data_IF_930104085497
#
_entry.id   IF_930104085497
#
_cell.length_a   1.000
_cell.length_b   1.000
_cell.length_c   1.000
_cell.angle_alpha   90.00
_cell.angle_beta   90.00
_cell.angle_gamma   90.00
#
_symmetry.space_group_name_H-M   'P 1'
#
loop_
_entity.id
_entity.type
_entity.pdbx_description
1 polymer ?
#
# COMPACT_ATOMS: atom_id res chain seq x y z
N UNK A 1 -5.66 -12.03 21.44
CA UNK A 1 -5.08 -11.56 22.05
C UNK A 1 -5.02 -11.36 23.78
N UNK A 2 -3.84 -11.31 24.24
CA UNK A 2 -4.06 -11.67 25.93
C UNK A 2 -3.60 -10.26 26.22
N UNK A 3 -4.86 -10.13 27.44
CA UNK A 3 -4.48 -9.27 28.50
C UNK A 3 -3.57 -9.64 29.26
N UNK A 4 -2.22 -9.13 29.12
CA UNK A 4 -1.62 -9.01 30.37
C UNK A 4 -1.95 -8.10 31.23
N UNK A 5 -2.33 -8.27 32.34
CA UNK A 5 -1.94 -7.25 33.70
C UNK A 5 -0.03 -7.02 33.77
N UNK A 6 0.50 -6.06 33.42
CA UNK A 6 1.93 -5.84 33.69
C UNK A 6 1.99 -4.72 34.36
N UNK A 7 2.48 -4.96 35.47
CA UNK A 7 3.11 -3.49 36.52
C UNK A 7 4.88 -3.42 35.61
N UNK A 8 4.59 -2.52 34.60
CA UNK A 8 5.72 -1.76 33.78
C UNK A 8 5.36 -0.44 34.89
N UNK A 9 6.56 0.09 34.92
CA UNK A 9 6.75 1.07 35.61
C UNK A 9 6.57 2.65 35.08
N UNK A 10 5.02 3.48 35.29
CA UNK A 10 4.65 4.01 35.35
C UNK A 10 5.69 5.05 34.49
N UNK A 11 6.55 5.71 34.92
CA UNK A 11 7.32 6.45 34.63
C UNK A 11 8.04 7.00 33.43
N UNK A 12 7.65 6.32 32.27
CA UNK A 12 8.37 5.93 30.97
C UNK A 12 7.52 6.50 29.65
N UNK A 13 6.55 6.70 30.58
CA UNK A 13 4.72 6.65 29.28
C UNK A 13 4.73 7.74 29.28
N UNK A 14 4.64 8.49 28.16
CA UNK A 14 3.96 9.30 26.94
C UNK A 14 2.87 9.66 27.58
N UNK A 15 2.04 10.66 28.23
CA UNK A 15 0.42 11.19 28.33
C UNK A 15 0.57 11.00 26.90
N UNK A 16 -0.77 11.00 26.24
CA UNK A 16 -0.92 11.94 25.07
C UNK A 16 -1.96 12.99 25.51
N UNK A 17 -1.37 14.37 24.41
CA UNK A 17 -1.43 15.64 24.99
C UNK A 17 -2.78 15.61 25.14
N UNK A 18 -3.77 15.09 24.04
CA UNK A 18 -5.07 15.28 23.55
C UNK A 18 -6.08 14.34 24.23
N UNK A 19 -5.72 13.22 24.41
CA UNK A 19 -6.72 11.77 24.68
C UNK A 19 -6.13 11.35 26.16
N UNK A 20 -6.26 12.16 26.87
CA UNK A 20 -6.03 12.14 28.63
C UNK A 20 -7.07 12.91 29.14
N UNK A 21 -8.17 12.09 29.50
CA UNK A 21 -9.17 12.56 30.29
C UNK A 21 -9.34 12.40 31.39
N UNK A 22 -9.75 13.51 32.29
CA UNK A 22 -9.36 13.02 34.03
C UNK A 22 -10.77 12.12 34.48
N UNK A 23 -11.48 11.87 33.59
CA UNK A 23 -12.92 11.02 33.95
C UNK A 23 -12.62 9.81 33.37
N UNK A 24 -11.30 9.52 32.55
CA UNK A 24 -11.51 8.26 31.88
C UNK A 24 -11.12 6.93 32.85
N UNK A 25 -12.15 6.05 32.71
CA UNK A 25 -11.88 5.19 33.23
C UNK A 25 -10.92 3.63 32.33
N UNK A 26 -10.19 3.78 31.55
CA UNK A 26 -9.30 3.05 30.99
C UNK A 26 -7.87 3.59 30.23
N UNK A 27 -7.19 2.93 30.31
CA UNK A 27 -5.67 3.92 30.41
C UNK A 27 -4.85 2.47 29.12
N UNK A 28 -5.17 3.20 27.60
CA UNK A 28 -4.49 2.27 26.94
C UNK A 28 -2.82 2.63 26.27
N UNK A 29 -2.02 1.72 26.44
CA UNK A 29 -0.92 1.82 26.11
C UNK A 29 -0.67 1.18 24.92
N UNK A 30 0.10 1.87 24.03
CA UNK A 30 0.69 1.59 22.53
C UNK A 30 1.73 2.30 22.27
N UNK A 31 2.95 1.48 21.93
CA UNK A 31 3.96 1.77 21.96
C UNK A 31 4.67 2.89 23.45
N UNK A 32 5.40 3.97 23.18
CA UNK A 32 5.89 4.75 23.77
C UNK A 32 4.31 5.46 24.52
N UNK A 33 3.05 5.74 24.07
CA UNK A 33 2.24 6.62 24.83
C UNK A 33 1.18 5.54 25.47
N UNK A 34 0.54 6.52 26.23
CA UNK A 34 -0.64 6.29 26.92
C UNK A 34 -2.13 7.29 27.04
N UNK A 35 -2.99 6.85 26.33
CA UNK A 35 -4.23 7.24 26.57
C UNK A 35 -5.66 6.77 27.50
N UNK A 36 -5.78 8.19 28.42
CA UNK A 36 -6.69 7.91 29.22
C UNK A 36 -7.92 8.46 28.66
N UNK A 37 -8.53 6.88 28.30
CA UNK A 37 -9.84 6.97 27.63
C UNK A 37 -11.54 6.63 28.78
N UNK A 38 -12.32 6.97 27.93
CA UNK A 38 -13.49 6.29 28.40
C UNK A 38 -13.98 4.93 28.15
N UNK A 39 -13.96 3.97 28.98
CA UNK A 39 -14.09 2.41 28.30
C UNK A 39 -15.72 2.17 27.78
N UNK A 40 -16.53 3.14 28.91
CA UNK A 40 -17.64 2.88 28.50
C UNK A 40 -18.48 2.99 27.30
N UNK A 41 -17.86 4.29 26.50
CA UNK A 41 -18.09 4.90 25.45
C UNK A 41 -17.46 3.60 24.22
N UNK A 42 -16.68 3.17 24.63
CA UNK A 42 -15.98 2.25 23.38
C UNK A 42 -16.53 1.43 23.79
N UNK A 43 -17.29 0.64 24.79
CA UNK A 43 -17.27 -0.86 24.57
C UNK A 43 -18.75 -0.93 23.97
N UNK A 44 -19.24 0.35 23.47
CA UNK A 44 -20.47 0.82 23.02
C UNK A 44 -20.83 0.22 21.40
N UNK A 45 -19.10 0.30 20.82
CA UNK A 45 -18.83 -0.15 19.59
C UNK A 45 -17.48 -0.88 19.09
N UNK A 46 -16.92 -1.20 20.43
CA UNK A 46 -16.25 -2.71 19.90
C UNK A 46 -16.28 -3.49 21.23
N UNK A 47 -15.81 -4.66 20.55
CA UNK A 47 -16.19 -6.11 21.19
C UNK A 47 -15.05 -6.20 22.14
N UNK A 48 -14.19 -5.87 21.64
CA UNK A 48 -12.72 -6.03 22.83
C UNK A 48 -13.23 -5.68 24.08
N UNK A 49 -13.41 -3.97 23.85
CA UNK A 49 -13.34 -3.12 24.87
C UNK A 49 -15.24 -3.70 26.08
N UNK A 50 -16.00 -4.14 25.21
CA UNK A 50 -17.27 -5.08 25.73
C UNK A 50 -16.93 -5.92 26.47
N UNK A 51 -16.00 -6.99 25.73
CA UNK A 51 -15.34 -8.38 26.34
C UNK A 51 -14.57 -8.71 27.95
N UNK A 52 -13.86 -7.60 27.64
CA UNK A 52 -12.51 -7.17 28.77
C UNK A 52 -14.14 -7.33 30.40
N UNK A 53 -14.88 -7.39 30.75
CA UNK A 53 -15.91 -7.30 31.47
C UNK A 53 -15.81 -8.90 32.21
N UNK A 54 -15.26 -9.62 31.23
CA UNK A 54 -15.38 -11.63 31.82
C UNK A 54 -14.37 -11.50 32.88
N UNK A 55 -14.39 -11.11 34.30
CA UNK A 55 -13.25 -11.58 34.90
C UNK A 55 -13.31 -13.60 35.22
N UNK A 56 -12.43 -13.89 35.35
CA UNK A 56 -12.59 -15.52 35.14
C UNK A 56 -13.15 -15.41 36.66
N UNK A 57 -13.22 -14.68 37.76
CA UNK A 57 -13.79 -15.05 38.98
C UNK A 57 -15.11 -14.51 38.97
N UNK A 58 -16.18 -15.37 38.76
CA UNK A 58 -17.87 -14.75 39.06
C UNK A 58 -17.89 -13.91 40.38
N UNK A 59 -17.73 -12.33 40.22
CA UNK A 59 -18.21 -11.56 41.39
C UNK A 59 -18.11 -10.16 40.74
N UNK A 60 -19.69 -9.72 39.99
CA UNK A 60 -19.91 -8.62 40.24
C UNK A 60 -20.18 -8.00 41.39
N UNK A 61 -19.48 -7.28 41.38
CA UNK A 61 -19.13 -6.02 42.43
C UNK A 61 -19.52 -5.20 41.99
N UNK A 62 -20.87 -4.66 42.21
CA UNK A 62 -21.36 -3.49 42.04
C UNK A 62 -21.06 -2.42 42.80
N UNK A 63 -20.41 -1.48 42.40
CA UNK A 63 -20.26 -0.48 44.06
C UNK A 63 -18.72 -1.30 44.23
N UNK A 64 -17.81 -0.80 43.78
CA UNK A 64 -16.28 -0.05 43.84
C UNK A 64 -15.65 0.30 42.68
N UNK A 65 -15.56 1.47 42.60
CA UNK A 65 -14.77 2.15 41.10
C UNK A 65 -13.39 1.13 41.02
N UNK A 66 -13.62 0.50 39.92
CA UNK A 66 -12.46 -0.57 39.61
C UNK A 66 -11.28 0.56 39.46
N UNK A 67 -10.18 -0.22 39.99
CA UNK A 67 -8.75 0.25 39.36
C UNK A 67 -8.56 0.74 37.91
N UNK A 68 -8.42 1.78 37.65
CA UNK A 68 -8.00 2.21 36.34
C UNK A 68 -7.22 0.85 35.88
N UNK A 69 -7.97 0.38 34.56
CA UNK A 69 -7.61 -0.83 34.17
C UNK A 69 -7.01 0.07 32.84
N UNK A 70 -5.72 -0.76 32.99
CA UNK A 70 -4.56 -0.64 32.07
C UNK A 70 -4.26 -1.28 30.94
N UNK A 71 -4.22 -1.86 29.92
CA UNK A 71 -4.83 -2.23 28.62
C UNK A 71 -3.37 -2.01 27.59
N UNK A 72 -2.18 -2.81 27.90
CA UNK A 72 -0.76 -2.75 27.21
C UNK A 72 -1.04 -3.71 25.62
N UNK A 73 -1.26 -2.88 24.68
CA UNK A 73 -1.11 -3.22 23.65
C UNK A 73 0.60 -3.98 22.76
N UNK A 74 -0.04 -5.24 22.71
CA UNK A 74 1.30 -6.23 22.28
C UNK A 74 1.60 -5.15 21.21
N UNK A 75 3.49 -4.90 21.17
CA UNK A 75 4.27 -4.47 20.10
C UNK A 75 4.20 -5.04 18.96
N UNK A 76 4.17 -6.43 19.20
CA UNK A 76 4.12 -7.18 18.00
C UNK A 76 2.31 -7.13 17.25
N UNK A 77 1.49 -6.63 17.73
CA UNK A 77 0.53 -5.72 17.03
C UNK A 77 0.69 -4.64 16.15
N UNK A 78 0.77 -4.97 14.55
CA UNK A 78 0.85 -3.50 13.59
C UNK A 78 0.05 -2.06 13.89
N UNK A 79 -0.29 -2.30 15.08
CA UNK A 79 -1.28 -0.72 15.52
C UNK A 79 -0.33 0.37 16.23
N UNK A 80 -0.37 1.25 15.13
CA UNK A 80 0.80 2.45 15.75
C UNK A 80 0.00 3.45 17.40
N UNK A 81 0.83 3.95 17.87
CA UNK A 81 0.35 5.13 18.86
C UNK A 81 -0.57 6.03 17.68
N UNK A 82 -0.28 6.67 16.90
CA UNK A 82 -0.72 7.37 14.89
C UNK A 82 -1.99 6.74 14.88
N UNK A 83 -2.18 5.28 14.98
CA UNK A 83 -3.28 3.89 14.16
C UNK A 83 -4.28 4.74 15.75
N UNK A 84 -4.20 4.60 16.86
CA UNK A 84 -5.23 4.77 17.62
C UNK A 84 -6.02 6.33 17.74
N UNK A 85 -4.68 7.02 17.63
CA UNK A 85 -5.24 8.53 17.80
C UNK A 85 -6.08 8.80 16.62
N UNK A 86 -5.83 8.59 15.32
CA UNK A 86 -6.67 8.82 14.42
C UNK A 86 -8.26 8.06 14.76
N UNK A 87 -8.49 6.79 15.38
CA UNK A 87 -9.64 5.88 15.58
C UNK A 87 -10.43 7.03 16.65
N UNK A 88 -9.53 7.49 17.50
CA UNK A 88 -10.32 8.25 18.72
C UNK A 88 -10.38 9.87 18.20
N UNK A 89 -9.53 10.54 17.38
CA UNK A 89 -10.37 11.36 16.73
C UNK A 89 -11.41 11.48 16.18
N UNK A 90 -11.82 10.04 15.41
CA UNK A 90 -13.04 9.84 14.67
C UNK A 90 -14.32 9.47 15.79
N UNK A 91 -13.98 9.42 17.12
CA UNK A 91 -15.23 9.00 17.67
C UNK A 91 -15.46 9.95 18.88
N UNK A 92 -14.61 10.19 19.41
CA UNK A 92 -14.27 11.87 20.23
C UNK A 92 -14.77 13.36 19.89
N UNK A 93 -13.94 13.09 18.63
CA UNK A 93 -14.21 14.60 17.64
C UNK A 93 -15.03 14.77 16.56
N UNK A 94 -15.77 13.63 16.36
CA UNK A 94 -16.71 13.40 15.55
C UNK A 94 -16.12 13.60 14.22
N UNK A 95 -14.80 13.54 13.77
CA UNK A 95 -14.29 13.60 12.72
C UNK A 95 -14.17 12.69 12.03
N UNK A 96 -15.05 12.86 10.46
CA UNK A 96 -16.04 11.77 9.90
C UNK A 96 -14.95 11.08 9.04
N UNK A 97 -15.46 9.76 8.77
CA UNK A 97 -14.86 9.36 7.27
C UNK A 97 -15.28 9.73 5.93
N UNK A 98 -15.12 10.79 5.30
CA UNK A 98 -15.00 10.95 4.57
C UNK A 98 -14.56 10.21 2.98
N UNK A 99 -14.60 10.99 1.98
CA UNK A 99 -14.93 10.03 0.38
C UNK A 99 -13.40 10.68 0.30
N UNK A 100 -12.77 12.08 0.79
CA UNK A 100 -12.31 12.82 0.36
C UNK A 100 -10.43 12.85 1.87
N UNK A 101 -11.08 11.79 2.78
CA UNK A 101 -10.29 11.77 3.86
C UNK A 101 -8.71 11.15 2.68
N UNK A 102 -8.00 11.23 3.70
CA UNK A 102 -6.32 10.93 2.95
C UNK A 102 -6.36 9.58 3.40
N UNK A 103 -5.70 8.48 2.43
CA UNK A 103 -5.05 7.47 2.53
C UNK A 103 -4.59 7.03 3.66
N UNK A 104 -4.07 7.84 4.20
CA UNK A 104 -3.10 7.79 5.63
C UNK A 104 -3.96 7.87 6.72
N UNK A 105 -4.88 8.14 6.84
CA UNK A 105 -5.91 8.20 7.67
C UNK A 105 -6.97 7.16 7.76
N UNK A 106 -7.62 6.93 6.46
CA UNK A 106 -8.11 5.49 6.28
C UNK A 106 -7.54 4.63 6.77
N UNK A 107 -6.03 3.87 6.61
CA UNK A 107 -4.91 3.15 6.40
C UNK A 107 -4.74 2.89 8.21
N UNK A 108 -4.85 3.91 8.82
CA UNK A 108 -4.47 4.34 10.18
C UNK A 108 -5.42 3.33 11.18
N UNK A 109 -7.11 4.16 10.50
CA UNK A 109 -8.21 3.95 11.17
C UNK A 109 -8.72 2.11 10.77
N UNK A 110 -8.19 2.01 9.44
CA UNK A 110 -8.47 0.52 9.79
C UNK A 110 -7.71 -0.45 10.17
N UNK A 111 -6.27 -0.29 10.28
CA UNK A 111 -5.70 -0.87 11.04
C UNK A 111 -6.46 -1.39 12.49
N UNK A 112 -6.05 0.05 13.07
CA UNK A 112 -7.12 0.47 14.75
C UNK A 112 -8.55 -0.61 15.06
N UNK A 113 -9.30 -0.10 13.93
CA UNK A 113 -10.49 -0.47 13.93
C UNK A 113 -10.39 -2.15 13.87
N UNK A 114 -9.44 -3.03 13.23
CA UNK A 114 -9.88 -4.35 12.74
C UNK A 114 -10.00 -5.37 13.85
N UNK A 115 -10.69 -6.34 13.46
CA UNK A 115 -11.06 -7.47 14.85
C UNK A 115 -10.09 -8.25 14.77
N UNK A 116 -8.47 -7.96 14.62
CA UNK A 116 -7.37 -8.50 15.05
C UNK A 116 -6.77 -7.41 16.47
N UNK A 117 -7.63 -6.27 16.40
CA UNK A 117 -6.65 -5.38 17.09
C UNK A 117 -7.96 -4.42 17.95
N UNK A 118 -8.39 -3.50 18.06
CA UNK A 118 -9.41 -3.11 19.09
C UNK A 118 -10.75 -3.73 18.72
N UNK A 119 -10.97 -4.15 17.36
CA UNK A 119 -12.32 -4.42 17.08
C UNK A 119 -13.53 -4.02 17.45
N UNK A 120 -13.48 -2.78 15.96
CA UNK A 120 -14.71 -1.39 16.58
C UNK A 120 -15.58 -2.09 14.96
N UNK A 121 -16.43 -3.21 14.41
CA UNK A 121 -16.73 -3.59 13.70
C UNK A 121 -17.68 -2.76 12.03
N UNK A 122 -18.22 -1.73 13.50
CA UNK A 122 -19.22 -1.34 11.81
C UNK A 122 -17.86 0.42 11.50
N UNK A 123 -16.86 0.61 12.32
CA UNK A 123 -15.57 1.62 11.66
C UNK A 123 -14.74 0.96 11.15
N UNK A 124 -14.59 -0.65 11.31
CA UNK A 124 -13.90 -1.32 10.56
C UNK A 124 -14.44 -1.47 9.03
N UNK A 125 -15.99 -1.62 8.77
CA UNK A 125 -16.44 -1.52 7.65
C UNK A 125 -16.29 -0.73 6.63
N UNK A 126 -16.51 0.45 7.08
CA UNK A 126 -16.88 1.75 6.61
C UNK A 126 -14.92 2.20 6.25
N UNK A 127 -14.08 2.02 7.22
CA UNK A 127 -12.63 2.28 6.68
C UNK A 127 -12.47 1.54 5.04
N UNK A 128 -12.58 -0.09 5.67
CA UNK A 128 -12.83 -0.70 4.60
C UNK A 128 -13.26 -0.75 3.24
N UNK A 129 -14.76 0.08 2.98
CA UNK A 129 -15.28 0.76 2.08
C UNK A 129 -14.92 1.83 1.53
N UNK A 130 -14.29 2.68 2.08
CA UNK A 130 -13.79 4.12 1.82
C UNK A 130 -12.55 3.83 1.26
N UNK A 131 -11.92 3.05 1.58
CA UNK A 131 -9.90 2.37 1.39
C UNK A 131 -10.29 1.92 -0.10
N UNK A 132 -11.18 0.99 -0.24
CA UNK A 132 -12.08 0.11 -1.67
C UNK A 132 -12.38 1.58 -2.47
N UNK A 133 -12.94 2.11 -2.04
CA UNK A 133 -13.39 3.09 -2.98
C UNK A 133 -12.39 4.36 -3.41
N UNK A 134 -11.43 4.00 -2.92
CA UNK A 134 -10.02 4.68 -3.28
C UNK A 134 -9.47 4.14 -4.94
N UNK A 135 -9.56 3.12 -4.85
CA UNK A 135 -8.92 3.05 -6.43
C UNK A 135 -9.85 2.63 -7.09
N UNK A 136 -9.49 2.89 -9.04
CA UNK A 136 -10.30 2.79 -10.03
C UNK A 136 -10.78 0.89 -9.85
N UNK A 137 -12.15 1.37 -10.37
CA UNK A 137 -12.67 0.26 -10.75
C UNK A 137 -12.23 -0.39 -12.75
N UNK A 138 -10.91 -0.43 -12.52
CA UNK A 138 -10.48 -0.75 -14.05
C UNK A 138 -8.77 -0.30 -14.34
N UNK A 139 -8.52 0.22 -15.73
CA UNK A 139 -7.45 -0.13 -16.02
C UNK A 139 -7.61 1.79 -15.70
N UNK A 140 -6.79 2.06 -14.99
CA UNK A 140 -6.55 3.34 -15.05
C UNK A 140 -4.86 3.56 -15.37
N UNK A 141 -4.05 3.40 -16.47
CA UNK A 141 -2.61 3.58 -16.74
C UNK A 141 -1.98 4.27 -16.06
N UNK A 142 -2.47 5.68 -15.37
CA UNK A 142 -2.21 6.54 -15.00
C UNK A 142 -2.52 6.74 -13.43
N UNK A 143 -2.83 5.80 -13.11
CA UNK A 143 -3.17 6.15 -11.57
C UNK A 143 -2.23 5.55 -10.61
N UNK A 144 -1.90 6.46 -9.43
CA UNK A 144 -0.28 6.20 -8.51
C UNK A 144 -1.12 6.54 -7.22
N UNK A 145 -1.03 5.01 -6.81
CA UNK A 145 -1.30 5.30 -4.90
C UNK A 145 -0.11 5.91 -4.31
N UNK A 146 -1.10 6.50 -3.35
CA UNK A 146 0.03 7.14 -2.16
C UNK A 146 0.64 5.81 -1.12
N UNK A 147 2.32 5.79 -1.10
CA UNK A 147 2.22 4.18 -0.79
C UNK A 147 2.01 3.38 -0.74
N UNK A 148 2.66 2.50 -2.56
CA UNK A 148 1.97 1.38 -2.80
C UNK A 148 2.07 0.69 -2.15
N UNK A 149 3.55 0.26 -0.97
CA UNK A 149 4.17 -1.04 -0.45
C UNK A 149 3.11 -0.79 0.80
N UNK A 150 2.61 -0.11 1.85
CA UNK A 150 1.52 -0.02 3.15
C UNK A 150 -0.10 -0.53 2.41
N UNK A 151 -0.15 -0.02 1.31
CA UNK A 151 -1.66 -0.17 0.32
C UNK A 151 -1.62 -1.55 -0.16
N UNK A 152 -0.62 -2.07 -0.61
CA UNK A 152 -1.02 -3.42 -0.95
C UNK A 152 -0.69 -4.15 0.71
N UNK A 153 0.37 -4.08 1.63
CA UNK A 153 -0.13 -4.75 2.78
C UNK A 153 -1.38 -5.15 3.61
N UNK A 154 -1.88 -3.78 3.71
CA UNK A 154 -3.70 -3.68 3.98
C UNK A 154 -4.55 -4.16 3.21
N UNK A 155 -3.83 -4.48 1.26
CA UNK A 155 -4.84 -5.35 0.81
C UNK A 155 -4.72 -6.27 0.75
N UNK A 156 -3.60 -7.33 1.28
CA UNK A 156 -3.51 -8.60 1.41
C UNK A 156 -4.36 -8.78 3.07
N UNK A 157 -3.90 -8.46 4.05
CA UNK A 157 -3.95 -8.27 4.88
C UNK A 157 -5.41 -8.66 5.81
N UNK A 158 -6.60 -7.39 4.73
CA UNK A 158 -7.92 -6.98 4.95
C UNK A 158 -8.51 -7.66 3.53
N UNK A 159 -8.09 -8.32 2.96
CA UNK A 159 -9.33 -8.98 2.01
C UNK A 159 -9.73 -7.95 1.06
N UNK A 160 -8.82 -6.71 0.69
CA UNK A 160 -9.67 -6.03 -0.50
C UNK A 160 -9.17 -5.93 -1.93
N UNK A 161 -9.99 -6.99 -2.45
CA UNK A 161 -9.69 -7.79 -3.54
C UNK A 161 -9.05 -6.89 -5.15
N UNK A 162 -10.01 -5.91 -5.15
CA UNK A 162 -9.86 -4.33 -5.86
C UNK A 162 -8.67 -3.44 -5.88
N UNK A 163 -8.18 -3.59 -4.72
CA UNK A 163 -7.30 -3.09 -4.67
C UNK A 163 -5.50 -4.08 -4.67
N UNK A 164 -5.98 -5.03 -4.62
CA UNK A 164 -4.39 -5.99 -5.14
C UNK A 164 -3.78 -5.84 -6.24
N UNK A 165 -5.08 -5.96 -7.29
CA UNK A 165 -4.19 -6.24 -8.94
C UNK A 165 -3.67 -4.63 -9.53
N UNK A 166 -4.56 -3.58 -8.72
CA UNK A 166 -3.79 -2.20 -8.81
C UNK A 166 -2.44 -2.05 -8.38
N UNK A 167 -2.16 -2.59 -7.17
CA UNK A 167 -0.96 -2.09 -6.01
C UNK A 167 -0.01 -3.05 -7.43
N UNK A 168 -0.45 -4.38 -7.37
CA UNK A 168 0.41 -5.26 -8.12
C UNK A 168 1.09 -4.79 -9.72
N UNK A 169 0.25 -4.33 -10.19
CA UNK A 169 0.44 -3.32 -11.40
C UNK A 169 1.43 -2.22 -11.10
N UNK A 170 1.08 -1.44 -10.21
CA UNK A 170 1.83 -0.04 -9.66
C UNK A 170 3.12 -0.22 -9.16
N UNK A 171 3.48 -2.02 -8.43
CA UNK A 171 4.89 -1.61 -8.29
C UNK A 171 5.32 -2.68 -9.08
N UNK A 172 4.87 -3.33 -10.39
CA UNK A 172 5.47 -3.70 -11.45
C UNK A 172 6.22 -2.33 -12.42
N UNK A 173 5.27 -1.47 -12.40
CA UNK A 173 5.52 -0.33 -13.58
C UNK A 173 5.86 0.76 -12.76
N UNK A 174 6.05 1.16 -11.55
CA UNK A 174 7.07 1.99 -10.72
C UNK A 174 8.28 1.54 -11.14
N UNK A 175 9.31 3.06 -11.50
CA UNK A 175 10.64 3.07 -11.89
C UNK A 175 11.75 2.79 -10.15
N UNK A 176 10.98 3.20 -8.91
CA UNK A 176 11.89 2.56 -7.86
C UNK A 176 12.12 1.22 -7.51
N UNK A 177 11.34 0.62 -8.16
CA UNK A 177 10.83 -1.10 -7.90
C UNK A 177 11.33 -2.07 -8.68
N UNK A 178 13.04 -1.98 -8.51
CA UNK A 178 14.78 -2.56 -8.81
C UNK A 178 14.22 -4.26 -8.76
N UNK A 179 12.87 -4.79 -9.60
CA UNK A 179 13.09 -6.55 -9.47
C UNK A 179 13.98 -7.23 -10.24
N UNK A 180 15.18 -6.44 -10.40
CA UNK A 180 16.53 -6.97 -10.70
C UNK A 180 16.55 -9.02 -10.78
N UNK A 181 16.72 -9.31 -12.06
CA UNK A 181 15.91 -10.46 -12.64
C UNK A 181 17.38 -11.46 -12.42
N UNK A 182 18.06 -11.20 -12.09
CA UNK A 182 19.54 -11.66 -12.10
C UNK A 182 19.93 -12.49 -10.50
N UNK A 183 19.42 -13.18 -10.31
CA UNK A 183 19.78 -14.53 -9.06
C UNK A 183 20.13 -15.57 -10.05
N UNK A 184 21.09 -15.73 -10.76
CA UNK A 184 22.34 -16.40 -11.33
C UNK A 184 22.84 -16.10 -10.15
N UNK A 185 22.72 -17.48 -9.04
CA UNK A 185 23.79 -17.96 -8.32
C UNK A 185 24.75 -18.13 -8.82
N UNK A 186 25.86 -17.66 -8.95
CA UNK A 186 27.64 -18.01 -8.99
C UNK A 186 28.25 -18.17 -7.62
N UNK A 187 28.90 -19.56 -7.22
CA UNK A 187 29.31 -19.46 -6.36
C UNK A 187 30.80 -19.41 -6.86
N UNK A 188 31.59 -18.50 -5.76
CA UNK A 188 33.22 -18.63 -5.80
C UNK A 188 33.61 -17.85 -4.52
N UNK A 189 34.05 -19.06 -3.55
CA UNK A 189 34.89 -18.51 -2.49
C UNK A 189 36.38 -18.46 -3.36
N UNK A 190 36.98 -17.02 -2.84
CA UNK A 190 38.35 -17.05 -2.82
C UNK A 190 38.89 -16.09 -1.79
N UNK A 191 38.87 -16.18 -0.94
CA UNK A 191 40.31 -15.74 0.34
C UNK A 191 40.52 -13.96 0.19
N UNK A 192 40.97 -14.01 1.42
CA UNK A 192 41.08 -12.47 2.19
C UNK A 192 42.61 -12.36 1.49
N UNK A 193 43.20 -11.30 1.68
CA UNK A 193 44.39 -10.52 1.77
C UNK A 193 44.59 -8.87 2.59
N UNK A 194 44.97 -9.19 3.58
CA UNK A 194 45.14 -7.98 5.00
C UNK A 194 45.84 -6.96 4.50
N UNK A 195 45.93 -6.17 5.17
CA UNK A 195 47.25 -5.29 5.53
C UNK A 195 47.15 -3.96 4.51
N UNK A 196 47.88 -2.77 5.24
CA UNK A 196 47.52 -2.18 6.82
C UNK A 196 47.43 -0.88 6.65
N UNK A 197 46.33 -0.69 7.78
CA UNK A 197 47.00 0.71 8.78
C UNK A 197 47.36 1.90 8.08
N UNK A 198 47.12 2.95 8.40
CA UNK A 198 47.70 4.50 9.22
C UNK A 198 46.41 5.23 9.90
N UNK A 199 47.18 5.11 10.92
CA UNK A 199 46.05 6.18 11.40
C UNK A 199 47.27 8.10 11.83
N UNK A 200 45.95 9.39 11.75
CA UNK A 200 46.78 10.11 12.62
C UNK A 200 45.32 10.48 12.41
N UNK A 201 45.29 11.25 14.06
CA UNK A 201 44.02 11.94 14.82
C UNK A 201 44.38 13.64 14.72
N UNK A 202 43.56 14.49 14.81
CA UNK A 202 43.91 15.66 15.34
C UNK A 202 42.18 16.75 14.92
N UNK A 203 41.53 16.47 15.82
CA UNK A 203 41.26 17.79 17.04
C UNK A 203 41.26 19.11 16.92
N UNK A 204 40.40 20.12 16.40
CA UNK A 204 40.26 21.13 17.14
C UNK A 204 39.20 21.86 17.42
N UNK A 205 38.43 21.75 19.12
CA UNK A 205 36.76 22.42 18.93
C UNK A 205 36.60 23.57 18.94
N UNK A 206 35.42 24.00 19.46
CA UNK A 206 34.70 25.30 19.81
C UNK A 206 34.43 25.67 18.71
N UNK A 207 32.72 26.10 18.70
CA UNK A 207 31.55 26.79 19.50
C UNK A 207 30.16 26.61 19.17
N UNK A 208 29.12 26.53 20.30
CA UNK A 208 28.30 26.72 19.96
C UNK A 208 27.86 27.89 20.11
N UNK A 209 26.83 28.42 18.88
CA UNK A 209 25.51 29.68 18.77
C UNK A 209 24.58 28.81 17.95
N UNK A 210 23.63 28.90 18.94
CA UNK A 210 22.05 28.53 18.53
C UNK A 210 21.31 28.81 17.19
N UNK A 211 20.86 28.30 16.29
CA UNK A 211 20.05 28.61 15.50
C UNK A 211 18.73 27.63 14.73
N UNK A 212 18.01 28.20 14.52
CA UNK A 212 16.41 26.60 14.73
C UNK A 212 16.67 25.80 13.65
N UNK A 213 15.98 24.52 13.79
CA UNK A 213 15.91 24.07 12.62
C UNK A 213 14.66 24.25 11.80
N UNK A 214 14.82 25.31 11.01
CA UNK A 214 13.94 25.47 9.63
C UNK A 214 14.14 23.82 9.38
N UNK A 215 12.46 23.96 8.80
CA UNK A 215 11.95 22.76 8.21
C UNK A 215 12.86 22.26 6.98
N UNK A 216 13.02 20.76 7.23
CA UNK A 216 13.59 19.90 5.90
C UNK A 216 13.15 18.69 6.58
N UNK A 217 11.92 18.32 6.18
CA UNK A 217 11.50 17.09 5.21
C UNK A 217 12.44 15.81 4.99
N UNK A 218 12.77 14.94 6.51
CA UNK A 218 13.24 14.04 6.07
C UNK A 218 11.96 13.16 5.66
N UNK A 219 11.67 13.01 4.23
CA UNK A 219 11.39 11.51 4.06
C UNK A 219 11.59 10.57 4.11
N UNK A 220 12.42 10.21 5.39
CA UNK A 220 12.38 8.61 5.65
C UNK A 220 11.15 8.14 5.86
N UNK A 221 10.08 8.26 4.78
CA UNK A 221 8.83 7.20 5.12
C UNK A 221 9.30 5.53 5.10
N UNK A 222 8.57 5.06 6.51
CA UNK A 222 8.99 3.81 6.78
C UNK A 222 8.23 2.90 5.88
N UNK A 223 9.08 2.64 4.79
CA UNK A 223 8.76 1.83 3.59
C UNK A 223 8.87 0.39 4.26
N UNK A 224 7.47 0.04 4.16
CA UNK A 224 7.59 -1.70 4.77
C UNK A 224 7.70 -1.81 3.65
N UNK A 225 9.10 -3.26 3.96
CA UNK A 225 10.14 -3.68 2.78
C UNK A 225 8.55 -5.09 2.03
N UNK A 226 8.54 -4.93 0.90
CA UNK A 226 7.38 -6.05 0.58
C UNK A 226 7.96 -7.50 1.16
N UNK A 227 6.72 -8.27 1.54
CA UNK A 227 7.52 -9.49 1.83
C UNK A 227 7.97 -10.22 0.57
N UNK A 228 8.76 -11.18 0.75
CA UNK A 228 9.01 -11.88 -0.28
C UNK A 228 8.51 -12.56 -1.22
N UNK A 229 7.24 -12.78 -0.82
CA UNK A 229 6.51 -13.48 -1.34
C UNK A 229 5.78 -12.90 -2.53
N UNK A 230 5.23 -11.49 -2.13
CA UNK A 230 5.01 -10.51 -3.00
C UNK A 230 6.00 -9.89 -3.72
N UNK A 231 7.13 -9.64 -4.07
CA UNK A 231 8.34 -9.45 -4.37
C UNK A 231 8.46 -10.58 -5.48
N UNK A 232 8.14 -11.60 -5.24
CA UNK A 232 8.31 -12.85 -6.01
C UNK A 232 6.89 -12.73 -6.91
N UNK A 233 5.62 -12.40 -6.49
CA UNK A 233 4.44 -11.97 -6.92
C UNK A 233 5.09 -10.99 -8.68
N UNK A 234 5.72 -9.85 -8.14
CA UNK A 234 6.07 -8.76 -8.59
C UNK A 234 6.45 -8.88 -10.22
N UNK A 235 7.94 -9.43 -9.45
CA UNK A 235 8.57 -10.54 -10.56
C UNK A 235 7.91 -10.90 -11.65
N UNK A 236 7.52 -12.50 -11.12
CA UNK A 236 6.23 -13.41 -12.32
C UNK A 236 5.58 -12.29 -12.63
N UNK A 237 5.00 -11.36 -12.25
CA UNK A 237 3.56 -10.79 -13.05
C UNK A 237 4.45 -9.41 -14.12
N UNK A 238 5.50 -9.10 -13.82
CA UNK A 238 6.57 -8.50 -15.17
C UNK A 238 7.10 -9.46 -16.02
N UNK A 239 7.58 -10.67 -15.68
CA UNK A 239 8.24 -11.41 -16.57
C UNK A 239 6.92 -11.71 -17.72
N UNK A 240 5.41 -12.29 -17.06
CA UNK A 240 4.16 -12.26 -17.65
C UNK A 240 3.58 -11.12 -18.57
N UNK A 241 3.41 -9.76 -18.17
CA UNK A 241 3.45 -8.63 -18.98
C UNK A 241 4.30 -8.95 -19.97
N UNK A 242 5.74 -8.61 -19.91
CA UNK A 242 6.85 -8.50 -20.91
C UNK A 242 6.25 -9.89 -21.91
N UNK A 243 6.44 -10.71 -21.52
CA UNK A 243 6.27 -12.07 -22.23
C UNK A 243 4.61 -11.78 -23.17
N UNK A 244 3.78 -11.30 -23.10
CA UNK A 244 2.57 -11.17 -23.56
C UNK A 244 3.37 -9.62 -24.08
N UNK A 245 3.00 -8.12 -24.15
CA UNK A 245 2.91 -7.14 -24.45
C UNK A 245 4.50 -7.25 -25.85
N UNK A 246 5.38 -7.90 -25.67
CA UNK A 246 6.45 -7.91 -26.23
C UNK A 246 6.80 -7.76 -27.80
N UNK A 247 5.89 -9.32 -28.09
CA UNK A 247 5.05 -9.44 -30.00
C UNK A 247 4.37 -8.33 -30.46
N UNK A 248 3.49 -7.97 -29.69
CA UNK A 248 2.57 -6.65 -29.73
C UNK A 248 3.49 -5.42 -30.23
N UNK A 249 4.52 -5.02 -29.34
CA UNK A 249 5.10 -3.31 -29.26
C UNK A 249 5.87 -3.90 -30.55
N UNK A 250 6.35 -4.90 -31.26
CA UNK A 250 7.55 -4.67 -31.64
C UNK A 250 6.77 -5.46 -33.01
N UNK A 251 6.14 -5.58 -33.31
CA UNK A 251 5.08 -6.23 -34.63
C UNK A 251 4.41 -5.12 -35.15
N UNK A 252 4.77 -4.28 -36.39
CA UNK A 252 3.89 -3.48 -36.53
C UNK A 252 2.15 -3.65 -37.09
N UNK A 253 0.78 -3.16 -36.75
CA UNK A 253 0.02 -3.42 -36.85
C UNK A 253 -0.38 -3.58 -38.35
N UNK A 254 -1.15 -4.41 -39.08
CA UNK A 254 -1.98 -4.38 -40.06
C UNK A 254 -3.20 -3.51 -40.12
N UNK A 255 -3.57 -3.01 -40.95
CA UNK A 255 -5.15 -2.49 -41.45
C UNK A 255 -5.48 -2.83 -42.78
N UNK A 256 -7.25 -3.05 -42.88
CA UNK A 256 -8.19 -2.87 -43.96
C UNK A 256 -7.44 -2.19 -45.45
N UNK A 257 -6.94 -1.08 -45.00
CA UNK A 257 -6.25 -0.46 -45.93
C UNK A 257 -4.62 -0.74 -46.02
N UNK A 258 -4.31 -1.15 -47.57
CA UNK A 258 -2.39 -1.10 -47.67
C UNK A 258 -1.93 0.26 -47.04
N UNK A 259 -2.05 1.12 -47.89
CA UNK A 259 -1.80 2.40 -47.68
C UNK A 259 -1.31 2.64 -46.24
N UNK A 260 -2.65 2.54 -45.31
CA UNK A 260 -2.50 3.00 -43.87
C UNK A 260 -1.61 1.73 -43.14
N UNK A 261 -1.52 0.16 -43.97
CA UNK A 261 -0.56 -0.64 -43.14
C UNK A 261 1.04 -0.20 -43.68
N UNK A 262 1.25 0.27 -44.63
CA UNK A 262 2.82 1.24 -45.38
C UNK A 262 3.10 2.45 -43.79
N UNK A 263 2.13 2.78 -43.78
CA UNK A 263 2.47 4.10 -42.72
C UNK A 263 2.68 4.04 -41.84
N UNK A 264 2.04 2.70 -41.05
CA UNK A 264 2.53 2.24 -39.98
C UNK A 264 3.73 1.65 -40.39
N UNK A 265 4.16 0.61 -40.90
CA UNK A 265 5.70 -0.71 -41.31
C UNK A 265 6.43 1.26 -41.38
N UNK A 266 6.59 1.84 -41.75
CA UNK A 266 7.44 2.88 -41.78
C UNK A 266 7.62 3.59 -40.40
N UNK A 267 6.78 3.85 -39.98
CA UNK A 267 6.94 4.78 -38.68
C UNK A 267 6.68 4.44 -37.10
N UNK A 268 6.46 3.06 -37.29
CA UNK A 268 5.72 2.15 -35.88
C UNK A 268 7.43 2.40 -35.09
N UNK A 269 8.45 2.14 -35.72
CA UNK A 269 10.23 2.33 -35.20
C UNK A 269 10.13 3.49 -34.32
N UNK A 270 10.11 4.39 -34.71
CA UNK A 270 10.13 5.78 -34.35
C UNK A 270 9.05 6.59 -33.79
N UNK A 271 8.30 6.34 -33.78
CA UNK A 271 6.81 6.58 -33.24
C UNK A 271 5.98 6.32 -32.18
N UNK A 272 6.45 4.76 -31.90
CA UNK A 272 6.26 3.55 -30.87
C UNK A 272 7.08 2.84 -30.12
N UNK A 273 7.83 2.04 -31.29
CA UNK A 273 8.93 1.47 -30.48
C UNK A 273 10.11 2.11 -29.32
N UNK A 274 10.69 3.16 -30.35
CA UNK A 274 11.77 4.40 -29.36
C UNK A 274 11.47 4.92 -28.15
N UNK A 275 9.90 5.51 -28.64
CA UNK A 275 9.16 6.40 -26.87
C UNK A 275 9.32 5.19 -26.13
N UNK A 276 8.92 3.98 -26.31
CA UNK A 276 8.43 2.69 -25.70
C UNK A 276 10.01 1.74 -25.07
N UNK A 277 10.79 1.50 -25.47
CA UNK A 277 11.92 2.01 -24.90
C UNK A 277 12.57 2.87 -23.96
N UNK A 278 12.37 4.17 -24.27
CA UNK A 278 13.06 5.66 -23.82
C UNK A 278 12.25 5.93 -22.34
N UNK A 279 10.84 5.20 -22.29
CA UNK A 279 10.09 5.60 -21.27
C UNK A 279 9.43 4.05 -20.38
N UNK A 280 10.79 2.75 -21.07
CA UNK A 280 10.17 1.87 -20.23
C UNK A 280 8.94 1.15 -20.28
N UNK A 281 8.41 1.17 -21.59
CA UNK A 281 6.83 1.11 -21.87
C UNK A 281 6.80 -0.51 -22.03
N UNK A 282 7.91 -1.04 -21.81
CA UNK A 282 8.16 -2.92 -22.72
C UNK A 282 7.17 -3.64 -21.72
N UNK A 283 7.30 -3.05 -19.76
CA UNK A 283 6.27 -3.37 -18.87
C UNK A 283 5.22 -2.93 -18.26
N UNK A 284 5.01 -1.77 -19.35
CA UNK A 284 3.83 -0.63 -19.35
C UNK A 284 2.99 -0.31 -19.97
N UNK A 285 2.48 -1.71 -20.16
CA UNK A 285 1.37 -2.11 -21.85
C UNK A 285 0.29 -0.96 -21.39
N UNK A 286 -0.31 -1.07 -20.43
CA UNK A 286 -1.64 0.10 -20.51
C UNK A 286 -1.06 1.46 -20.61
N UNK A 287 0.26 2.01 -20.59
CA UNK A 287 0.40 3.30 -20.77
C UNK A 287 0.91 3.76 -21.98
N UNK A 288 1.49 2.24 -22.43
CA UNK A 288 2.34 2.76 -24.04
C UNK A 288 1.09 2.51 -25.04
N UNK A 289 -0.04 1.22 -24.67
CA UNK A 289 -1.02 1.81 -25.69
C UNK A 289 -1.95 2.89 -25.55
N UNK A 290 -2.37 4.01 -24.48
CA UNK A 290 -2.44 5.11 -24.28
C UNK A 290 -1.98 5.96 -25.17
N UNK A 291 -0.19 5.99 -25.28
CA UNK A 291 0.88 6.89 -26.04
C UNK A 291 0.29 6.69 -27.47
N UNK A 292 0.20 5.16 -27.54
CA UNK A 292 -0.35 4.55 -29.28
C UNK A 292 -1.65 5.49 -29.44
N UNK A 293 -2.58 5.77 -28.63
CA UNK A 293 -3.48 6.45 -28.75
C UNK A 293 -3.41 8.08 -28.52
N UNK A 294 -2.83 8.21 -28.27
CA UNK A 294 -2.29 9.81 -28.40
C UNK A 294 -1.39 10.19 -29.54
N UNK A 295 -0.79 9.48 -30.30
CA UNK A 295 -0.33 10.02 -31.83
C UNK A 295 -1.13 10.74 -32.41
N UNK A 296 -0.83 11.63 -33.56
CA UNK A 296 -1.23 12.04 -34.40
C UNK A 296 -1.29 11.38 -35.56
N UNK A 297 -1.99 10.03 -35.62
CA UNK A 297 -1.77 9.16 -36.39
C UNK A 297 -2.20 9.61 -38.14
N UNK A 298 -3.27 10.83 -37.90
CA UNK A 298 -4.06 11.59 -39.57
C UNK A 298 -2.72 12.34 -39.93
N UNK A 299 -2.19 13.28 -38.80
CA UNK A 299 -0.69 13.86 -39.91
C UNK A 299 0.35 13.12 -40.39
N UNK A 300 0.40 11.32 -39.33
CA UNK A 300 1.37 10.66 -40.73
C UNK A 300 0.51 10.35 -41.85
N UNK A 301 -0.38 10.12 -42.20
CA UNK A 301 -1.24 9.54 -42.94
C UNK A 301 -2.02 8.45 -43.05
N UNK A 302 -2.22 8.24 -41.82
CA UNK A 302 -3.66 6.99 -41.64
C UNK A 302 -5.24 8.17 -41.75
N UNK A 303 -6.08 7.43 -42.48
CA UNK A 303 -7.39 7.34 -42.44
C UNK A 303 -8.28 7.59 -41.49
N UNK A 304 -9.05 8.20 -41.61
CA UNK A 304 -9.63 8.47 -40.18
C UNK A 304 -10.41 6.84 -39.55
N UNK A 305 -10.88 6.22 -40.46
CA UNK A 305 -11.68 4.72 -40.43
C UNK A 305 -10.51 3.84 -39.58
N UNK A 306 -8.96 3.64 -39.82
CA UNK A 306 -7.80 2.67 -39.43
C UNK A 306 -7.45 3.39 -38.40
N UNK A 307 -7.53 4.48 -38.10
CA UNK A 307 -7.44 5.77 -36.93
C UNK A 307 -8.10 5.07 -35.32
N UNK A 308 -9.72 4.90 -35.93
CA UNK A 308 -10.83 4.41 -35.32
C UNK A 308 -10.62 2.83 -34.74
N UNK A 309 -10.88 2.06 -35.73
CA UNK A 309 -10.69 0.94 -35.48
C UNK A 309 -9.45 0.82 -34.60
N UNK A 310 -7.96 1.26 -34.65
CA UNK A 310 -6.83 0.69 -34.07
C UNK A 310 -7.11 1.48 -32.86
N UNK A 311 -7.80 2.75 -32.39
CA UNK A 311 -8.08 3.17 -30.93
C UNK A 311 -8.82 2.26 -30.40
N UNK A 312 -10.16 1.58 -30.82
CA UNK A 312 -10.56 0.44 -30.32
C UNK A 312 -10.05 -0.86 -30.21
N UNK A 313 -9.07 -1.14 -30.81
CA UNK A 313 -8.64 -2.63 -30.56
C UNK A 313 -7.47 -2.09 -29.83
N UNK A 314 -6.91 -1.14 -29.20
CA UNK A 314 -6.00 -0.64 -29.08
C UNK A 314 -6.61 -0.62 -26.74
N UNK A 315 -7.82 -0.51 -27.02
CA UNK A 315 -8.89 -0.36 -25.57
C UNK A 315 -8.96 -1.35 -25.44
N UNK A 316 -9.32 -2.30 -26.10
CA UNK A 316 -9.78 -3.98 -26.03
C UNK A 316 -8.73 -4.67 -25.72
N UNK A 317 -7.09 -4.06 -26.24
CA UNK A 317 -5.97 -5.20 -25.63
C UNK A 317 -5.92 -4.27 -24.32
N UNK A 318 -6.06 -3.04 -24.19
CA UNK A 318 -5.54 -2.85 -22.07
C UNK A 318 -6.52 -3.41 -21.81
N UNK A 319 -7.80 -4.06 -22.03
CA UNK A 319 -8.99 -4.39 -21.00
C UNK A 319 -8.61 -5.93 -20.94
N UNK A 320 -8.07 -7.01 -22.62
CA UNK A 320 -7.67 -7.98 -22.36
C UNK A 320 -6.56 -8.45 -21.52
N UNK A 321 -5.42 -7.56 -21.34
CA UNK A 321 -4.44 -6.91 -20.35
C UNK A 321 -4.87 -7.71 -18.80
N UNK A 322 -5.37 -6.20 -18.97
CA UNK A 322 -5.69 -5.93 -17.40
C UNK A 322 -6.48 -7.57 -16.88
N UNK A 323 -7.41 -8.17 -17.98
CA UNK A 323 -8.31 -9.48 -17.02
C UNK A 323 -7.11 -10.51 -17.07
N UNK A 324 -6.08 -10.44 -18.14
CA UNK A 324 -5.05 -11.66 -17.86
C UNK A 324 -4.51 -11.62 -16.80
N UNK A 325 -4.32 -10.29 -16.30
CA UNK A 325 -3.67 -10.14 -14.99
C UNK A 325 -4.29 -10.78 -13.52
N UNK A 326 -6.03 -11.34 -13.69
CA UNK A 326 -6.55 -11.86 -12.93
C UNK A 326 -5.80 -13.23 -12.92
N UNK A 327 -5.23 -14.17 -14.00
CA UNK A 327 -4.78 -15.36 -14.10
C UNK A 327 -3.58 -15.42 -13.39
N UNK A 328 -3.03 -14.35 -14.33
CA UNK A 328 -1.21 -14.36 -13.86
C UNK A 328 -1.25 -14.21 -12.05
N UNK A 329 -1.71 -13.33 -11.30
CA UNK A 329 -1.52 -12.89 -9.93
C UNK A 329 -2.37 -14.18 -9.28
N UNK A 330 -3.12 -14.90 -10.00
CA UNK A 330 -3.78 -16.14 -8.76
C UNK A 330 -5.35 -15.52 -8.19
N UNK A 331 -5.54 -14.29 -8.70
CA UNK A 331 -6.88 -13.69 -7.97
C UNK A 331 -8.14 -14.23 -8.41
N UNK A 332 -8.35 -15.10 -9.48
CA UNK A 332 -9.67 -16.28 -9.70
C UNK A 332 -9.50 -17.15 -8.53
N UNK A 333 -10.77 -16.66 -7.71
CA UNK A 333 -11.21 -17.85 -7.26
C UNK A 333 -12.04 -18.85 -7.79
N UNK A 334 -12.21 -20.14 -7.84
CA UNK A 334 -12.96 -20.76 -8.84
C UNK A 334 -14.15 -20.44 -8.02
N UNK A 335 -15.45 -19.90 -8.45
CA UNK A 335 -16.60 -19.80 -8.26
C UNK A 335 -16.94 -21.68 -8.51
N UNK A 336 -16.48 -22.38 -8.68
CA UNK A 336 -17.39 -23.88 -9.09
C UNK A 336 -17.61 -25.01 -8.09
N UNK A 337 -17.27 -24.28 -6.62
CA UNK A 337 -17.50 -25.09 -5.67
C UNK A 337 -18.93 -24.87 -4.50
N UNK A 338 -19.82 -24.31 -5.15
CA UNK A 338 -21.24 -24.37 -4.39
C UNK A 338 -22.26 -24.88 -5.17
N UNK A 339 -21.92 -25.83 -6.00
CA UNK A 339 -23.64 -26.85 -5.98
C UNK A 339 -22.97 -27.98 -5.87
N UNK A 340 -23.21 -28.90 -4.51
CA UNK A 340 -23.55 -30.32 -4.76
C UNK A 340 -24.09 -30.50 -3.33
#
# INVERSE_FOLDING_TARGET
MTITYSTLREDDLIKHPIFWFDDGSVVLHVQNYAFKIHRMLLARHSNFFAQTDTIPNGTTTKFDTPPETHIVIDPSQHVRAKDVEALLEHFYHDTPLFRESRFTQIASILRASSPLQLDFPSIHSLAKERLDSMFPPGTVPLFQPDDPEEALALAIEYDISSMRKVMYYNLVTSPETNFDTDATQSPTDTVATAGPTSTSSSDVGTTETADHPDVTRSNIAHQRPLSQNDAKRCTQLMARIIDYFTPMLFTPPGTPHMACTDVFADTWMTLVIQPALENDGVYKPLETLEGMKATDWAKEGLCQSCIRQKHEEWTEEQQNIWKAMDEWLGLVTDNSSVSA
#
